data_IF_393554750078
#
_entry.id   IF_393554750078
#
_cell.length_a   1.000
_cell.length_b   1.000
_cell.length_c   1.000
_cell.angle_alpha   90.00
_cell.angle_beta   90.00
_cell.angle_gamma   90.00
#
_symmetry.space_group_name_H-M   'P 1'
#
loop_
_entity.id
_entity.type
_entity.pdbx_description
1 polymer ?
#
# COMPACT_ATOMS: atom_id res chain seq x y z
N UNK A 1 -40.22 16.27 -18.71
CA UNK A 1 -38.96 16.44 -18.90
C UNK A 1 -38.23 15.47 -18.03
N UNK A 2 -37.82 14.30 -18.81
CA UNK A 2 -37.08 13.38 -17.86
C UNK A 2 -35.97 13.52 -17.64
N UNK A 3 -34.93 13.90 -16.46
CA UNK A 3 -33.50 13.77 -16.57
C UNK A 3 -33.05 12.25 -17.01
N UNK A 4 -32.53 12.12 -17.87
CA UNK A 4 -31.91 11.33 -18.18
C UNK A 4 -30.52 11.06 -17.04
N UNK A 5 -30.20 10.42 -16.03
CA UNK A 5 -29.33 10.42 -14.94
C UNK A 5 -28.60 9.37 -15.75
N UNK A 6 -27.28 9.86 -16.25
CA UNK A 6 -26.25 9.21 -17.11
C UNK A 6 -25.61 8.58 -15.81
N UNK A 7 -25.45 7.24 -16.38
CA UNK A 7 -24.51 6.27 -16.00
C UNK A 7 -23.47 6.17 -15.75
N UNK A 8 -23.00 7.28 -16.67
CA UNK A 8 -21.25 7.38 -16.40
C UNK A 8 -20.12 7.92 -15.61
N UNK A 9 -19.33 7.33 -15.38
CA UNK A 9 -18.64 7.70 -14.03
C UNK A 9 -17.79 8.98 -14.58
N UNK A 10 -17.59 10.45 -13.83
CA UNK A 10 -17.23 11.60 -14.53
C UNK A 10 -15.75 11.24 -14.85
N UNK A 11 -15.89 11.86 -15.90
CA UNK A 11 -14.31 11.69 -16.76
C UNK A 11 -13.20 12.35 -15.78
N UNK A 12 -12.09 12.18 -15.65
CA UNK A 12 -10.84 12.68 -14.88
C UNK A 12 -11.53 12.73 -13.30
N UNK A 13 -12.09 12.33 -12.56
CA UNK A 13 -12.52 12.44 -11.94
C UNK A 13 -11.28 12.67 -9.93
N UNK A 14 -10.19 11.93 -10.81
CA UNK A 14 -8.77 12.10 -9.98
C UNK A 14 -7.64 12.50 -10.47
N UNK A 15 -7.24 12.72 -11.68
CA UNK A 15 -6.55 13.25 -12.45
C UNK A 15 -5.04 12.22 -12.12
N UNK A 16 -4.05 12.53 -12.44
CA UNK A 16 -2.73 11.90 -12.66
C UNK A 16 -2.06 12.20 -11.28
N UNK A 17 -2.57 13.31 -10.91
CA UNK A 17 -2.26 13.41 -9.04
C UNK A 17 -2.74 11.79 -8.18
N UNK A 18 -4.20 12.49 -8.64
CA UNK A 18 -4.88 11.80 -7.56
C UNK A 18 -4.84 10.14 -8.05
N UNK A 19 -4.72 9.72 -9.18
CA UNK A 19 -4.09 8.44 -9.15
C UNK A 19 -2.84 7.83 -8.78
N UNK A 20 -1.58 8.85 -8.62
CA UNK A 20 -0.04 8.63 -8.30
C UNK A 20 -0.51 8.51 -6.72
N UNK A 21 -1.38 9.51 -6.04
CA UNK A 21 -1.58 9.40 -4.22
C UNK A 21 -2.11 8.24 -4.10
N UNK A 22 -3.23 7.72 -4.83
CA UNK A 22 -3.65 6.64 -4.72
C UNK A 22 -3.25 5.46 -4.94
N UNK A 23 -2.71 5.24 -5.59
CA UNK A 23 -1.53 3.94 -5.69
C UNK A 23 -0.46 3.92 -4.61
N UNK A 24 0.10 4.97 -4.02
CA UNK A 24 1.18 5.34 -3.23
C UNK A 24 0.46 4.80 -1.85
N UNK A 25 -1.15 5.64 -1.75
CA UNK A 25 -1.85 5.19 -0.54
C UNK A 25 -2.69 3.59 -0.23
N UNK A 26 -2.42 3.76 -1.53
CA UNK A 26 -2.39 1.93 -1.68
C UNK A 26 -1.27 0.83 -0.92
N UNK A 27 -0.58 1.29 -1.22
CA UNK A 27 0.73 0.47 -0.77
C UNK A 27 1.67 0.30 0.83
N UNK A 28 0.71 1.73 1.50
CA UNK A 28 0.99 1.82 2.84
C UNK A 28 2.14 1.85 3.44
N UNK A 29 2.91 2.92 2.99
CA UNK A 29 4.96 2.87 2.50
C UNK A 29 5.04 2.50 4.41
N UNK A 30 4.51 3.09 5.35
CA UNK A 30 5.19 3.12 6.76
C UNK A 30 4.76 1.54 7.29
N UNK A 31 3.95 1.04 6.73
CA UNK A 31 3.41 -0.22 7.20
C UNK A 31 4.07 -1.28 6.53
N UNK A 32 4.52 -0.96 5.08
CA UNK A 32 5.62 -1.61 4.29
C UNK A 32 6.58 -1.76 4.99
N UNK A 33 7.29 -0.81 5.79
CA UNK A 33 8.46 -0.68 5.86
C UNK A 33 8.68 -1.39 7.35
N UNK A 34 7.44 -0.96 8.09
CA UNK A 34 7.82 -1.21 9.59
C UNK A 34 7.07 -3.35 9.37
N UNK A 35 6.46 -3.84 9.03
CA UNK A 35 5.70 -5.18 8.85
C UNK A 35 6.75 -5.88 7.71
N UNK A 36 6.93 -5.35 6.40
CA UNK A 36 7.26 -5.82 5.36
C UNK A 36 9.33 -6.01 5.16
N UNK A 37 9.74 -4.80 5.52
CA UNK A 37 11.14 -4.65 5.38
C UNK A 37 11.47 -5.25 6.80
N UNK A 38 11.05 -5.17 8.01
CA UNK A 38 11.49 -6.21 9.01
C UNK A 38 10.87 -7.85 8.87
N UNK A 39 9.81 -8.54 7.86
CA UNK A 39 10.17 -9.37 7.64
C UNK A 39 11.17 -9.96 6.78
N UNK A 40 11.59 -9.06 5.76
CA UNK A 40 12.43 -9.43 5.30
C UNK A 40 13.95 -9.51 6.00
N UNK A 41 14.25 -8.40 6.77
CA UNK A 41 15.36 -8.63 7.80
C UNK A 41 15.62 -9.92 8.16
N UNK A 42 14.23 -10.58 8.95
CA UNK A 42 14.30 -12.01 9.92
C UNK A 42 14.98 -13.08 8.96
N UNK A 43 15.20 -12.99 7.39
CA UNK A 43 15.64 -13.78 6.94
C UNK A 43 16.41 -13.63 6.02
N UNK A 44 16.87 -12.48 6.02
CA UNK A 44 18.14 -11.98 4.84
C UNK A 44 19.27 -10.95 5.55
N UNK A 45 19.22 -10.80 7.01
CA UNK A 45 20.01 -10.01 7.53
C UNK A 45 20.25 -8.74 7.42
N UNK A 46 21.96 -8.95 7.19
CA UNK A 46 22.12 -7.16 6.34
C UNK A 46 21.80 -7.49 4.80
N UNK A 47 21.64 -8.56 4.00
CA UNK A 47 21.26 -8.32 2.45
C UNK A 47 19.99 -8.14 2.67
N UNK A 48 19.31 -7.62 3.25
CA UNK A 48 17.40 -7.22 3.03
C UNK A 48 17.36 -6.08 2.27
N UNK A 49 18.65 -5.36 1.54
CA UNK A 49 18.52 -4.37 0.90
C UNK A 49 18.75 -4.86 -0.59
N UNK A 50 19.31 -6.00 -0.80
CA UNK A 50 19.68 -6.83 -1.66
C UNK A 50 18.75 -7.80 -2.12
N UNK A 51 17.65 -8.24 -1.13
CA UNK A 51 16.47 -8.68 -0.72
C UNK A 51 15.54 -8.20 -1.57
N UNK A 52 15.15 -7.01 -1.40
CA UNK A 52 14.30 -6.06 -1.78
C UNK A 52 14.81 -5.78 -3.14
N UNK A 53 15.44 -5.59 -3.56
CA UNK A 53 16.16 -4.88 -5.01
C UNK A 53 15.89 -6.12 -5.65
N UNK A 54 15.89 -7.39 -5.59
CA UNK A 54 16.11 -8.89 -6.48
C UNK A 54 14.40 -8.83 -6.28
N UNK A 55 13.35 -8.34 -5.15
CA UNK A 55 12.35 -8.81 -5.48
C UNK A 55 11.56 -7.57 -6.72
N UNK A 56 11.93 -6.65 -6.20
CA UNK A 56 11.47 -5.15 -7.14
C UNK A 56 11.80 -5.41 -8.75
N UNK A 57 13.02 -6.02 -8.78
CA UNK A 57 13.35 -6.18 -10.59
C UNK A 57 12.32 -7.43 -10.85
N UNK A 58 11.94 -8.48 -10.27
CA UNK A 58 10.91 -9.47 -10.71
C UNK A 58 9.75 -9.11 -10.84
N UNK A 59 9.44 -7.97 -9.76
CA UNK A 59 7.89 -7.30 -9.85
C UNK A 59 7.53 -6.56 -10.93
N UNK A 60 8.87 -5.96 -11.82
CA UNK A 60 8.75 -4.81 -12.75
C UNK A 60 8.04 -5.98 -13.45
N UNK A 61 8.28 -6.78 -14.14
CA UNK A 61 7.14 -7.37 -15.25
C UNK A 61 5.54 -7.89 -15.05
N UNK A 62 5.76 -7.82 -13.57
CA UNK A 62 3.89 -7.75 -13.49
C UNK A 62 3.55 -6.88 -13.72
N UNK A 63 4.41 -5.57 -13.66
CA UNK A 63 3.71 -4.24 -13.36
C UNK A 63 3.92 -4.07 -15.02
N UNK A 64 4.81 -4.35 -15.75
CA UNK A 64 4.64 -4.09 -17.01
C UNK A 64 3.26 -4.53 -18.00
N UNK A 65 3.34 -5.87 -17.52
CA UNK A 65 1.90 -6.50 -18.17
C UNK A 65 0.78 -5.80 -17.79
N UNK A 66 0.55 -5.28 -16.28
CA UNK A 66 -0.37 -4.35 -16.15
C UNK A 66 -0.55 -3.32 -16.48
N UNK A 67 0.40 -2.84 -16.86
CA UNK A 67 0.39 -0.86 -17.51
C UNK A 67 0.06 -1.64 -19.22
N UNK A 68 0.55 -2.46 -19.76
CA UNK A 68 0.00 -2.63 -21.10
C UNK A 68 -1.30 -2.92 -20.95
N UNK A 69 -2.07 -4.12 -19.98
CA UNK A 69 -3.43 -4.45 -20.39
C UNK A 69 -4.35 -2.97 -19.63
N UNK A 70 -3.87 -2.04 -18.93
CA UNK A 70 -4.41 -1.02 -18.67
C UNK A 70 -4.48 -0.05 -19.79
N UNK A 71 -3.60 0.01 -20.56
CA UNK A 71 -3.67 1.25 -22.00
C UNK A 71 -4.81 0.35 -22.58
N UNK A 72 -4.46 -0.89 -23.02
CA UNK A 72 -5.52 -1.66 -24.05
C UNK A 72 -7.24 -1.90 -23.42
N UNK A 73 -7.06 -2.09 -22.12
CA UNK A 73 -8.82 -2.09 -21.76
C UNK A 73 -9.00 -0.82 -20.76
N UNK A 74 -9.45 0.70 -20.87
CA UNK A 74 -9.33 1.73 -20.16
C UNK A 74 -11.10 1.40 -19.11
N UNK A 75 -11.14 0.47 -18.69
CA UNK A 75 -12.56 -0.08 -17.70
C UNK A 75 -12.18 0.49 -16.65
N UNK A 76 -13.48 0.99 -15.01
CA UNK A 76 -13.26 1.06 -14.47
C UNK A 76 -13.44 0.23 -13.70
N UNK A 77 -13.34 -1.37 -14.35
CA UNK A 77 -13.55 -2.63 -13.32
C UNK A 77 -11.98 -2.91 -13.33
N UNK A 78 -10.83 -2.44 -14.00
CA UNK A 78 -9.92 -2.71 -13.92
C UNK A 78 -9.45 -4.28 -14.32
N UNK A 79 -8.94 -5.36 -13.28
CA UNK A 79 -8.22 -6.63 -13.11
C UNK A 79 -9.72 -7.54 -13.84
N UNK A 80 -10.73 -7.25 -13.28
CA UNK A 80 -11.77 -8.01 -13.82
C UNK A 80 -12.60 -7.81 -15.41
N UNK A 81 -11.87 -6.54 -16.14
CA UNK A 81 -12.00 -6.10 -17.20
C UNK A 81 -11.07 -6.85 -17.73
N UNK A 82 -10.11 -6.67 -17.82
CA UNK A 82 -7.97 -6.96 -18.06
C UNK A 82 -8.51 -8.88 -18.48
N UNK A 83 -8.77 -9.69 -17.35
CA UNK A 83 -9.10 -10.56 -17.77
C UNK A 83 -10.57 -11.52 -18.44
N UNK A 84 -11.15 -10.64 -18.63
CA UNK A 84 -12.47 -10.83 -19.02
C UNK A 84 -12.28 -10.55 -20.60
N UNK A 85 -11.14 -9.36 -20.43
CA UNK A 85 -10.94 -9.37 -22.31
C UNK A 85 -9.99 -9.89 -22.76
N UNK A 86 -9.12 -10.77 -21.79
CA UNK A 86 -7.86 -11.65 -22.54
C UNK A 86 -8.18 -12.76 -22.50
N UNK A 87 -8.72 -13.24 -21.45
CA UNK A 87 -9.31 -15.12 -21.51
C UNK A 87 -10.75 -15.75 -21.33
N UNK A 88 -12.25 -15.35 -20.78
CA UNK A 88 -12.83 -14.98 -21.15
C UNK A 88 -13.94 -14.40 -20.06
N UNK A 89 -15.42 -14.20 -20.22
CA UNK A 89 -16.13 -13.40 -19.17
C UNK A 89 -16.26 -14.58 -17.75
N UNK A 90 -15.90 -16.12 -17.71
CA UNK A 90 -16.30 -16.74 -16.85
C UNK A 90 -15.27 -16.66 -15.53
N UNK A 91 -13.86 -16.81 -16.25
CA UNK A 91 -12.67 -16.53 -15.74
C UNK A 91 -12.93 -14.68 -15.25
N UNK A 92 -12.97 -14.02 -15.44
CA UNK A 92 -12.96 -12.41 -15.59
C UNK A 92 -13.95 -12.27 -14.16
N UNK A 93 -14.79 -12.90 -14.20
CA UNK A 93 -16.00 -12.80 -12.99
C UNK A 93 -15.89 -13.71 -11.63
N UNK A 94 -14.71 -14.70 -12.05
CA UNK A 94 -14.53 -15.42 -10.85
C UNK A 94 -13.04 -14.48 -10.12
N UNK A 95 -12.21 -13.93 -11.33
CA UNK A 95 -11.11 -12.88 -10.81
C UNK A 95 -12.01 -11.72 -9.82
N UNK A 96 -12.94 -11.09 -10.35
CA UNK A 96 -13.65 -9.80 -9.23
C UNK A 96 -14.14 -10.17 -8.51
N UNK A 97 -14.58 -11.35 -8.39
CA UNK A 97 -14.91 -12.09 -7.10
C UNK A 97 -13.50 -12.18 -6.02
N UNK A 98 -12.94 -12.88 -6.51
CA UNK A 98 -11.29 -12.61 -5.75
C UNK A 98 -11.26 -11.38 -5.20
N UNK A 99 -10.92 -10.41 -6.10
CA UNK A 99 -10.60 -9.27 -5.71
C UNK A 99 -11.43 -8.11 -5.03
N UNK A 100 -12.78 -8.92 -5.58
CA UNK A 100 -14.17 -7.45 -4.42
C UNK A 100 -14.40 -8.52 -3.00
N UNK A 101 -14.20 -9.78 -2.50
CA UNK A 101 -14.53 -10.39 -1.87
C UNK A 101 -12.66 -10.18 -1.02
N UNK A 102 -11.95 -10.92 -1.12
CA UNK A 102 -10.41 -11.57 -0.65
C UNK A 102 -9.87 -9.80 -0.72
N UNK A 103 -9.34 -9.68 -1.33
CA UNK A 103 -8.80 -8.32 -1.32
C UNK A 103 -9.69 -6.96 -0.19
N UNK A 104 -10.53 -7.02 -0.62
CA UNK A 104 -11.07 -6.03 0.48
C UNK A 104 -11.24 -6.58 1.94
N UNK A 105 -11.34 -7.86 2.24
CA UNK A 105 -11.58 -8.70 3.27
C UNK A 105 -10.09 -8.63 4.14
N UNK A 106 -9.10 -8.94 3.42
CA UNK A 106 -7.46 -9.11 3.95
C UNK A 106 -6.85 -7.68 3.38
N UNK A 107 -6.86 -6.90 2.56
CA UNK A 107 -6.68 -5.71 2.57
C UNK A 107 -6.75 -4.49 3.84
N UNK A 108 -8.10 -4.33 4.38
CA UNK A 108 -8.84 -3.62 5.02
C UNK A 108 -8.40 -4.39 6.49
N UNK A 109 -8.66 -5.34 6.77
CA UNK A 109 -8.33 -6.57 8.16
C UNK A 109 -6.70 -6.81 8.57
N UNK A 110 -5.61 -6.56 7.36
CA UNK A 110 -4.38 -6.23 7.41
C UNK A 110 -3.92 -5.12 7.82
N UNK A 111 -4.52 -4.01 7.30
CA UNK A 111 -4.30 -2.71 7.90
C UNK A 111 -4.87 -2.16 8.96
N UNK A 112 -5.56 -2.46 9.43
CA UNK A 112 -6.29 -2.46 10.58
C UNK A 112 -5.97 -3.17 11.76
N UNK A 113 -5.26 -4.46 11.86
CA UNK A 113 -4.23 -5.27 12.63
C UNK A 113 -2.78 -4.27 12.38
N UNK A 114 -2.11 -3.81 11.70
CA UNK A 114 -1.11 -3.01 11.56
C UNK A 114 -1.57 -1.99 12.12
N UNK A 115 -2.06 -1.26 12.15
CA UNK A 115 -2.69 -0.10 12.91
C UNK A 115 -2.72 0.01 14.62
N UNK A 116 -3.86 -1.14 15.03
CA UNK A 116 -3.47 -1.44 16.31
C UNK A 116 -2.51 -2.00 16.82
N UNK A 117 -1.83 -3.10 16.26
CA UNK A 117 -0.41 -3.56 16.52
C UNK A 117 0.53 -1.89 16.78
N UNK A 118 0.86 -1.04 15.46
CA UNK A 118 1.61 0.00 16.09
C UNK A 118 1.62 1.10 16.54
N UNK A 119 -0.04 1.60 16.64
CA UNK A 119 -0.69 2.10 17.79
C UNK A 119 -0.28 1.75 19.18
N UNK A 120 -0.53 0.31 19.35
CA UNK A 120 -0.24 0.09 21.15
C UNK A 120 0.76 0.47 21.40
N UNK A 121 2.19 -0.34 20.21
CA UNK A 121 3.36 0.17 20.71
C UNK A 121 4.08 1.26 20.70
N UNK A 122 3.25 2.29 19.83
CA UNK A 122 2.74 3.97 19.83
C UNK A 122 2.79 4.22 21.49
N UNK A 123 1.93 4.14 22.09
CA UNK A 123 1.17 4.63 22.79
C UNK A 123 2.30 4.04 24.39
N UNK A 124 2.79 2.70 24.41
CA UNK A 124 3.62 2.22 25.25
C UNK A 124 4.66 2.99 24.97
N UNK A 125 5.44 3.48 24.03
CA UNK A 125 6.47 4.01 23.70
C UNK A 125 6.62 5.48 24.66
N UNK A 126 5.12 5.88 24.88
CA UNK A 126 5.12 7.41 25.58
C UNK A 126 4.75 7.41 26.82
N UNK A 127 3.60 5.94 27.21
CA UNK A 127 2.97 5.87 28.26
C UNK A 127 3.46 5.19 29.24
N UNK A 128 4.53 4.16 28.76
CA UNK A 128 4.85 2.92 29.61
C UNK A 128 3.74 2.17 29.62
N UNK A 129 2.05 2.58 29.74
CA UNK A 129 1.37 1.41 30.06
C UNK A 129 0.99 0.50 28.66
N UNK A 130 0.64 -0.91 28.60
CA UNK A 130 0.13 -2.15 27.61
C UNK A 130 -1.38 -1.60 27.55
N UNK A 131 -1.81 -1.62 26.52
CA UNK A 131 -3.50 -1.78 26.00
C UNK A 131 -3.50 -2.80 25.21
N UNK A 132 -4.94 -3.36 25.19
CA UNK A 132 -5.26 -4.22 24.52
C UNK A 132 -5.39 -3.53 22.92
N UNK A 133 -4.45 -4.43 21.84
CA UNK A 133 -4.65 -3.92 20.12
C UNK A 133 -6.10 -3.99 19.64
N UNK A 134 -7.08 -4.67 20.37
CA UNK A 134 -8.17 -4.90 19.79
C UNK A 134 -9.15 -4.12 19.96
N UNK A 135 -8.69 -2.63 20.75
CA UNK A 135 -9.50 -1.45 21.16
C UNK A 135 -9.15 -0.48 19.91
N UNK A 136 -7.82 -0.67 19.11
CA UNK A 136 -7.47 0.43 18.20
C UNK A 136 -7.87 -0.07 16.79
N UNK A 137 -8.64 -1.15 17.14
CA UNK A 137 -8.50 -1.79 15.38
C UNK A 137 -9.63 -1.57 14.67
N UNK A 138 -10.94 -1.16 15.33
CA UNK A 138 -12.01 -0.60 14.64
C UNK A 138 -11.98 1.02 14.17
N UNK A 139 -10.67 1.68 14.93
CA UNK A 139 -11.11 3.10 14.33
C UNK A 139 -10.74 2.90 12.96
N UNK A 140 -9.73 2.41 12.47
CA UNK A 140 -8.94 3.10 10.56
C UNK A 140 -10.34 2.72 9.64
N UNK A 141 -10.77 1.22 10.40
CA UNK A 141 -12.32 1.26 9.62
C UNK A 141 -13.29 1.85 9.14
N UNK A 142 -13.34 2.52 10.73
CA UNK A 142 -14.55 3.42 11.07
C UNK A 142 -14.38 5.15 10.38
N UNK A 143 -13.15 5.10 10.62
CA UNK A 143 -12.52 6.81 9.94
C UNK A 143 -12.26 6.37 8.17
N UNK A 144 -12.07 5.05 7.53
CA UNK A 144 -11.64 5.08 6.31
C UNK A 144 -13.30 5.10 5.69
N UNK A 145 -14.09 4.51 5.88
CA UNK A 145 -16.11 4.48 5.90
C UNK A 145 -16.57 5.84 5.02
N UNK A 146 -15.63 6.82 6.24
CA UNK A 146 -16.57 7.93 5.84
C UNK A 146 -15.99 8.87 4.67
N UNK A 147 -15.05 9.16 3.97
CA UNK A 147 -14.37 9.31 2.81
C UNK A 147 -15.08 8.25 1.63
N UNK A 148 -15.45 6.66 2.16
CA UNK A 148 -15.69 6.02 1.27
C UNK A 148 -17.24 6.29 1.00
N UNK A 149 -18.06 6.70 1.44
CA UNK A 149 -19.22 7.08 1.43
C UNK A 149 -19.50 8.22 0.66
N UNK A 150 -18.92 8.78 0.79
CA UNK A 150 -18.55 10.51 -0.10
C UNK A 150 -18.41 10.75 -1.64
N UNK A 151 -17.71 9.04 -1.52
CA UNK A 151 -17.03 9.03 -3.16
C UNK A 151 -15.38 9.30 -3.50
N UNK A 152 -14.71 8.95 -4.24
CA UNK A 152 -13.74 9.21 -5.02
C UNK A 152 -13.26 10.41 -4.79
N UNK A 153 -13.39 11.68 -4.60
CA UNK A 153 -12.87 12.92 -4.24
C UNK A 153 -12.38 13.31 -3.01
N UNK A 154 -13.52 13.28 -2.37
CA UNK A 154 -13.20 13.07 -0.48
C UNK A 154 -12.00 11.92 -0.36
N UNK A 155 -12.12 10.91 -0.83
CA UNK A 155 -11.03 9.46 -0.69
C UNK A 155 -9.67 9.91 -0.88
N UNK A 156 -9.38 10.56 -2.26
CA UNK A 156 -8.48 11.24 -2.94
C UNK A 156 -7.83 12.27 -1.78
N UNK A 157 -8.79 12.78 -1.69
CA UNK A 157 -7.95 14.48 -0.95
C UNK A 157 -7.47 13.83 0.57
N UNK A 158 -7.90 12.84 1.04
CA UNK A 158 -7.89 12.54 2.46
C UNK A 158 -6.36 11.58 1.83
N UNK A 159 -6.86 10.76 1.26
CA UNK A 159 -5.15 9.80 0.52
C UNK A 159 -3.88 10.64 0.48
N UNK A 160 -4.06 12.08 -0.18
CA UNK A 160 -2.93 13.12 -0.43
C UNK A 160 -2.95 13.51 0.60
N UNK A 161 -3.24 13.82 1.90
CA UNK A 161 -2.95 14.66 2.68
C UNK A 161 -2.20 13.72 3.50
N UNK A 162 -2.98 12.10 4.02
CA UNK A 162 -2.02 11.42 4.99
C UNK A 162 -0.82 11.14 4.66
N UNK A 163 -0.67 10.54 3.15
CA UNK A 163 0.59 10.25 2.32
C UNK A 163 1.15 11.09 2.49
N UNK A 164 1.19 12.49 1.86
CA UNK A 164 2.22 13.40 2.10
C UNK A 164 2.92 13.67 3.55
N UNK A 165 1.52 13.31 4.82
CA UNK A 165 2.54 13.59 5.88
C UNK A 165 3.17 12.21 6.31
N UNK A 166 2.68 11.07 6.37
CA UNK A 166 3.46 9.80 6.07
C UNK A 166 4.96 10.14 5.35
N UNK A 167 5.18 10.27 4.22
CA UNK A 167 6.42 10.30 3.33
C UNK A 167 7.00 11.43 3.63
N UNK A 168 6.50 12.74 4.25
CA UNK A 168 7.62 13.44 4.64
C UNK A 168 7.85 12.86 5.90
N UNK A 169 7.19 12.47 6.70
CA UNK A 169 7.68 11.44 8.23
C UNK A 169 9.10 10.44 7.94
N UNK A 170 8.81 9.61 7.00
CA UNK A 170 9.93 8.85 6.18
C UNK A 170 10.72 9.08 5.94
N UNK A 171 10.70 10.29 5.33
CA UNK A 171 12.01 10.73 4.72
C UNK A 171 12.99 11.77 5.60
N UNK A 172 12.10 12.57 6.87
CA UNK A 172 12.83 12.85 7.90
C UNK A 172 13.32 12.06 8.79
N UNK A 173 12.42 10.67 9.05
CA UNK A 173 13.45 9.38 9.46
C UNK A 173 14.65 8.88 8.66
N UNK A 174 14.65 9.11 7.52
CA UNK A 174 15.89 8.84 6.75
C UNK A 174 16.96 9.56 6.83
N UNK A 175 16.95 11.11 6.86
CA UNK A 175 17.83 12.24 7.05
C UNK A 175 18.54 11.86 8.38
N UNK A 176 17.66 11.37 9.58
CA UNK A 176 18.09 11.63 10.67
C UNK A 176 19.15 10.18 10.96
N UNK A 177 18.60 9.57 10.24
CA UNK A 177 19.62 8.03 10.33
C UNK A 177 20.75 7.87 9.44
N UNK A 178 20.82 8.73 8.03
CA UNK A 178 21.95 8.90 7.93
C UNK A 178 22.96 10.01 8.61
N UNK A 179 22.36 11.51 9.25
CA UNK A 179 22.73 12.09 10.15
C UNK A 179 23.89 11.34 11.22
N UNK A 180 22.95 10.59 11.90
CA UNK A 180 23.73 9.59 12.90
C UNK A 180 24.23 8.17 12.54
N UNK A 181 24.20 8.07 11.79
CA UNK A 181 24.79 6.79 11.24
C UNK A 181 25.93 7.00 10.08
N UNK A 182 26.60 8.05 9.63
CA UNK A 182 27.50 8.38 8.11
C UNK A 182 28.60 8.31 8.41
N UNK A 183 29.16 7.57 9.35
CA UNK A 183 30.91 7.04 9.53
C UNK A 183 30.80 5.52 9.59
N UNK A 184 29.09 4.86 9.29
CA UNK A 184 28.88 3.24 9.60
C UNK A 184 28.37 2.95 7.96
N UNK A 185 28.25 3.94 7.03
CA UNK A 185 27.80 3.56 5.99
C UNK A 185 28.67 2.23 5.43
N UNK A 186 28.04 1.22 5.15
CA UNK A 186 28.68 0.35 4.03
C UNK A 186 28.33 -0.30 2.78
N UNK A 187 28.69 -1.04 1.97
CA UNK A 187 27.73 -2.02 1.22
C UNK A 187 27.33 -3.01 1.22
N UNK A 188 27.80 -3.59 2.64
CA UNK A 188 27.52 -5.27 2.86
C UNK A 188 26.05 -5.55 2.58
N UNK A 189 25.04 -4.55 2.96
CA UNK A 189 23.76 -4.65 2.69
C UNK A 189 23.31 -4.93 1.19
N UNK A 190 24.15 -4.74 0.26
CA UNK A 190 24.03 -4.78 -0.95
C UNK A 190 24.97 -5.94 -1.55
N UNK A 191 24.77 -7.23 -0.80
CA UNK A 191 26.28 -8.20 -1.06
C UNK A 191 25.39 -9.62 -0.74
N UNK A 192 25.79 -10.54 -0.80
CA UNK A 192 25.20 -11.60 -0.71
C UNK A 192 26.38 -11.84 0.92
N UNK A 193 26.85 -11.76 0.84
CA UNK A 193 27.91 -11.43 2.32
C UNK A 193 27.32 -11.44 3.32
N UNK A 194 26.19 -10.37 3.51
CA UNK A 194 25.84 -10.00 4.68
C UNK A 194 24.52 -10.56 4.85
N UNK A 195 24.07 -12.23 4.62
CA UNK A 195 23.25 -13.08 5.08
C UNK A 195 24.23 -13.59 5.90
N UNK A 196 25.47 -13.95 5.92
CA UNK A 196 26.66 -15.07 6.62
C UNK A 196 26.89 -13.95 7.83
N UNK A 197 27.32 -12.52 7.53
CA UNK A 197 27.81 -12.10 8.32
C UNK A 197 26.92 -11.40 9.48
N UNK A 198 27.27 -12.14 10.53
CA UNK A 198 26.19 -11.71 12.09
C UNK A 198 26.88 -10.36 12.49
#
# INVERSE_FOLDING_TARGET
MTETISRELRRNATGFLGSLYNSLAGQAPAYSIAGGAAFIMSYAYAASPLAMLLTLLGVLAIVYSIFVMARKYPHAASFYAYVTNTLNSKVGFFNGIVYTVFYSIVGVGSIAIAFAYLGTEGIYAITGHPINPLILLPIPIALALVPAVLGIRPSIRTEMTLTSIEIAILLLFVVLSFAANINRLSILPFTVQGTYQT
#
